data_IF_718963629989
#
_entry.id   IF_718963629989
#
_cell.length_a   1.000
_cell.length_b   1.000
_cell.length_c   1.000
_cell.angle_alpha   90.00
_cell.angle_beta   90.00
_cell.angle_gamma   90.00
#
_symmetry.space_group_name_H-M   'P 1'
#
loop_
_entity.id
_entity.type
_entity.pdbx_description
1 polymer ?
#
# COMPACT_ATOMS: atom_id res chain seq x y z
N UNK A 1 -10.56 2.40 -1.37
CA UNK A 1 -10.61 1.72 -2.55
C UNK A 1 -9.83 2.68 -3.75
N UNK A 2 -10.48 3.94 -3.68
CA UNK A 2 -9.69 5.40 -4.04
C UNK A 2 -8.39 4.66 -4.80
N UNK A 3 -7.38 4.77 -3.44
CA UNK A 3 -6.08 4.98 -4.25
C UNK A 3 -5.68 3.73 -4.72
N UNK A 4 -5.98 2.48 -4.55
CA UNK A 4 -5.93 1.10 -5.53
C UNK A 4 -6.45 1.78 -7.07
N UNK A 5 -7.01 2.32 -7.50
CA UNK A 5 -7.78 2.81 -8.48
C UNK A 5 -6.64 3.70 -9.53
N UNK A 6 -5.74 4.51 -8.50
CA UNK A 6 -4.57 5.25 -9.17
C UNK A 6 -3.68 4.16 -9.70
N UNK A 7 -3.19 4.58 -10.64
CA UNK A 7 -2.39 3.53 -11.56
C UNK A 7 -0.60 3.79 -11.09
N UNK A 8 -0.14 2.92 -10.41
CA UNK A 8 1.24 3.41 -9.74
C UNK A 8 1.71 2.29 -10.85
N UNK A 9 3.44 2.58 -10.91
CA UNK A 9 4.42 1.79 -11.13
C UNK A 9 4.92 0.78 -10.14
N UNK A 10 4.76 0.90 -8.54
CA UNK A 10 4.75 0.35 -7.73
C UNK A 10 4.14 0.64 -6.43
N UNK A 11 4.33 -1.13 -5.82
CA UNK A 11 2.89 -1.44 -4.93
C UNK A 11 3.30 0.03 -3.16
N UNK A 12 4.54 -0.15 -3.19
CA UNK A 12 5.12 1.34 -2.46
C UNK A 12 3.85 2.50 -2.45
N UNK A 13 4.47 3.14 -3.76
CA UNK A 13 3.28 4.39 -3.89
C UNK A 13 1.89 4.30 -3.57
N UNK A 14 1.04 2.87 -4.11
CA UNK A 14 -0.39 2.77 -3.17
C UNK A 14 -0.35 2.88 -1.99
N UNK A 15 0.67 2.12 -1.15
CA UNK A 15 0.53 2.21 -0.13
C UNK A 15 0.90 3.36 0.71
N UNK A 16 1.64 4.06 0.42
CA UNK A 16 2.45 5.65 1.32
C UNK A 16 0.92 6.78 0.76
N UNK A 17 0.24 6.41 -0.40
CA UNK A 17 -0.79 7.66 -0.42
C UNK A 17 -2.21 7.09 -0.04
N UNK A 18 -2.05 5.49 0.36
CA UNK A 18 -2.80 4.95 1.61
C UNK A 18 -3.01 5.58 2.95
N UNK A 19 -1.73 5.09 3.45
CA UNK A 19 -1.26 5.78 4.47
C UNK A 19 -1.37 7.35 4.70
N UNK A 20 -1.37 8.21 3.52
CA UNK A 20 -1.16 9.94 3.92
C UNK A 20 -2.49 9.91 4.22
N UNK A 21 -3.16 9.33 3.33
CA UNK A 21 -4.97 10.04 3.02
C UNK A 21 -5.36 9.67 4.80
N UNK A 22 -5.24 8.39 5.13
CA UNK A 22 -5.80 7.82 6.52
C UNK A 22 -5.28 9.00 7.66
N UNK A 23 -3.65 9.40 7.75
CA UNK A 23 -3.98 10.48 8.25
C UNK A 23 -3.84 11.81 8.27
N UNK A 24 -4.10 12.12 6.99
CA UNK A 24 -5.08 13.81 6.75
C UNK A 24 -6.32 13.29 7.49
N UNK A 25 -7.04 12.53 7.40
CA UNK A 25 -8.26 12.32 7.14
C UNK A 25 -8.77 11.87 8.88
N UNK A 26 -7.86 11.70 9.90
CA UNK A 26 -7.91 10.89 10.78
C UNK A 26 -6.03 11.76 11.90
N UNK A 27 -6.38 12.79 12.19
CA UNK A 27 -4.99 13.28 12.49
C UNK A 27 -5.37 12.90 13.96
N UNK A 28 -5.89 12.28 14.62
CA UNK A 28 -5.51 11.63 15.74
C UNK A 28 -5.14 10.16 15.70
N UNK A 29 -5.13 9.91 14.42
CA UNK A 29 -4.25 8.42 14.40
C UNK A 29 -2.29 8.32 14.36
N UNK A 30 -1.89 8.12 15.71
CA UNK A 30 -0.39 7.94 15.58
C UNK A 30 0.59 7.02 15.15
N UNK A 31 -0.15 5.91 14.69
CA UNK A 31 0.51 5.06 13.45
C UNK A 31 -0.46 4.36 12.93
N UNK A 32 -0.05 3.88 11.67
CA UNK A 32 -0.86 3.17 10.73
C UNK A 32 0.67 2.02 10.33
N UNK A 33 -0.13 1.34 9.71
CA UNK A 33 0.67 0.00 8.92
C UNK A 33 -0.66 -0.31 7.64
N UNK A 34 -0.17 -0.50 6.84
CA UNK A 34 -0.34 -0.72 5.52
C UNK A 34 -0.19 -1.89 4.42
N UNK A 35 -0.32 -3.22 4.80
CA UNK A 35 -0.60 -4.40 3.34
C UNK A 35 -0.76 -4.47 2.11
N UNK A 36 0.01 -3.94 1.12
CA UNK A 36 -0.74 -3.95 0.06
C UNK A 36 -0.03 -5.39 -1.16
N UNK A 37 -1.43 -5.74 -1.03
CA UNK A 37 -0.52 -7.41 -1.47
C UNK A 37 -1.36 -7.37 -3.47
N UNK A 38 -0.30 -7.72 -4.18
CA UNK A 38 -0.84 -8.05 -5.84
C UNK A 38 -1.29 -9.62 -5.58
N UNK A 39 -2.36 -10.27 -5.95
CA UNK A 39 -2.80 -11.51 -6.05
C UNK A 39 -2.46 -12.41 -6.90
N UNK A 40 -2.31 -11.61 -8.51
CA UNK A 40 -1.73 -12.59 -9.39
C UNK A 40 -0.47 -11.41 -10.09
N UNK A 41 0.65 -11.36 -9.56
CA UNK A 41 1.68 -11.14 -9.90
C UNK A 41 1.90 -11.15 -11.02
N UNK A 42 2.46 -10.76 -12.53
CA UNK A 42 2.45 -10.37 -13.82
C UNK A 42 4.07 -11.19 -13.69
N UNK A 43 4.95 -12.23 -12.89
CA UNK A 43 5.85 -13.17 -12.66
C UNK A 43 5.79 -14.06 -12.85
N UNK A 44 6.56 -14.65 -14.40
CA UNK A 44 6.18 -15.80 -14.64
C UNK A 44 6.36 -16.61 -13.74
N UNK A 45 5.30 -17.76 -12.52
CA UNK A 45 6.02 -18.63 -11.95
C UNK A 45 4.35 -18.88 -11.31
N UNK A 46 4.37 -19.92 -10.37
CA UNK A 46 3.95 -20.05 -8.94
C UNK A 46 4.06 -19.10 -7.65
N UNK A 47 3.71 -17.51 -8.24
CA UNK A 47 3.68 -17.20 -7.26
C UNK A 47 2.10 -16.78 -6.69
N UNK A 48 1.74 -17.08 -5.61
CA UNK A 48 0.52 -17.23 -4.90
C UNK A 48 0.14 -15.58 -4.48
N UNK A 49 0.92 -14.72 -4.33
CA UNK A 49 0.70 -13.15 -4.55
C UNK A 49 2.47 -12.83 -3.90
N UNK A 50 2.45 -11.00 -4.75
CA UNK A 50 3.64 -10.57 -3.72
C UNK A 50 3.06 -9.30 -3.23
N UNK A 51 3.72 -9.19 -1.16
CA UNK A 51 3.19 -8.08 -1.00
C UNK A 51 4.21 -6.77 -0.37
N UNK A 52 3.60 -5.92 -0.71
CA UNK A 52 4.27 -4.81 0.14
C UNK A 52 3.75 -4.77 1.37
N UNK A 53 4.36 -4.19 2.43
CA UNK A 53 4.21 -3.45 3.86
C UNK A 53 4.62 -2.62 3.87
N UNK A 54 3.77 -1.39 4.39
CA UNK A 54 4.73 -0.03 4.92
C UNK A 54 3.92 0.28 6.54
N UNK A 55 4.64 1.46 7.01
CA UNK A 55 4.34 2.13 7.77
C UNK A 55 4.66 3.50 8.29
N UNK A 56 4.04 4.02 8.96
CA UNK A 56 4.42 5.77 9.07
C UNK A 56 5.56 5.72 9.23
N UNK A 57 6.51 5.21 10.18
CA UNK A 57 8.18 4.65 10.59
C UNK A 57 8.38 4.67 9.81
N UNK A 58 8.37 3.99 8.72
CA UNK A 58 9.36 4.16 7.51
C UNK A 58 9.45 5.27 6.64
N UNK A 59 10.10 6.51 7.14
CA UNK A 59 10.43 7.51 6.78
C UNK A 59 11.59 7.95 7.17
#
# INVERSE_FOLDING_TARGET
KEQMMVKSKLLEHVGRRIINVVMEKHPEIEYAEVKVSKMNPPLGGKTGSVSVTLSTEDD
#
